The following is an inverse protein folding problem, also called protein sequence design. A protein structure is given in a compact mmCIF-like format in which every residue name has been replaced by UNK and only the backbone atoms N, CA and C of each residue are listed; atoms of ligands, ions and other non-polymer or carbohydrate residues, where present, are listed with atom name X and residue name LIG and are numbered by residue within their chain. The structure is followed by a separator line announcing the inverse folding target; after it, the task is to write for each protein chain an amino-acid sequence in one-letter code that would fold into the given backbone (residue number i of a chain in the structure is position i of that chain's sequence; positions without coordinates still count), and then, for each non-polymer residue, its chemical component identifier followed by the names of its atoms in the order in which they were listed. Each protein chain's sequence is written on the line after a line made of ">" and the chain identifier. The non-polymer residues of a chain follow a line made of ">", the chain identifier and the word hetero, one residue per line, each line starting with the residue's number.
data_IF_949332054486
#
_entry.id   IF_949332054486
#
_cell.length_a   1.000
_cell.length_b   1.000
_cell.length_c   1.000
_cell.angle_alpha   90.00
_cell.angle_beta   90.00
_cell.angle_gamma   90.00
#
_symmetry.space_group_name_H-M   'P 1'
#
loop_
_entity.id
_entity.type
_entity.pdbx_description
1 polymer ?
#
# COMPACT_ATOMS: atom_id res chain seq x y z
N UNK A 1 -14.09 -2.20 9.05
CA UNK A 1 -13.54 -0.85 10.18
C UNK A 1 -14.84 -0.27 10.52
N UNK A 2 -14.94 0.43 11.91
CA UNK A 2 -15.93 0.66 12.82
C UNK A 2 -15.84 2.29 11.90
N UNK A 3 -16.68 2.77 11.35
CA UNK A 3 -16.23 4.38 11.20
C UNK A 3 -17.23 5.22 12.08
N UNK A 4 -17.05 6.60 12.18
CA UNK A 4 -17.51 7.07 13.71
C UNK A 4 -18.06 8.63 12.32
N UNK A 5 -19.05 8.65 12.24
CA UNK A 5 -19.36 10.33 11.66
C UNK A 5 -19.15 11.07 12.70
N UNK A 6 -18.18 12.33 12.11
CA UNK A 6 -17.31 13.61 12.83
C UNK A 6 -18.31 14.64 12.25
N UNK A 7 -18.01 15.88 12.82
CA UNK A 7 -18.36 17.10 12.59
C UNK A 7 -16.71 17.18 12.49
N UNK A 8 -16.62 17.86 11.11
CA UNK A 8 -15.74 18.33 9.97
C UNK A 8 -15.09 19.84 9.75
N UNK A 9 -14.27 20.59 10.04
CA UNK A 9 -14.07 21.77 9.53
C UNK A 9 -13.81 22.12 8.49
N UNK A 10 -14.74 22.60 7.26
CA UNK A 10 -14.86 22.80 6.32
C UNK A 10 -13.75 23.69 5.49
N UNK A 11 -13.77 24.66 6.51
CA UNK A 11 -12.53 26.19 6.61
C UNK A 11 -10.93 25.96 6.71
N UNK A 12 -10.65 24.44 6.91
CA UNK A 12 -9.49 23.74 7.39
C UNK A 12 -8.75 22.90 5.85
N UNK A 13 -9.74 23.00 4.89
CA UNK A 13 -9.13 22.45 3.87
C UNK A 13 -8.58 23.56 2.55
N UNK A 14 -8.14 22.94 1.44
CA UNK A 14 -7.43 24.12 0.58
C UNK A 14 -9.36 24.12 -0.34
N UNK A 15 -9.28 25.36 -1.42
CA UNK A 15 -10.62 25.45 -2.15
C UNK A 15 -10.68 24.60 -3.10
N UNK A 16 -9.73 23.84 -3.99
CA UNK A 16 -10.02 22.98 -4.75
C UNK A 16 -10.37 21.75 -3.91
N UNK A 17 -10.24 21.11 -2.67
CA UNK A 17 -11.04 20.36 -2.01
C UNK A 17 -12.60 20.51 -1.19
N UNK A 18 -12.77 21.20 -0.97
CA UNK A 18 -14.18 22.31 -0.40
C UNK A 18 -15.27 21.50 -1.23
N UNK A 19 -15.08 21.47 -2.73
CA UNK A 19 -16.07 21.63 -3.17
C UNK A 19 -16.84 20.01 -3.51
N UNK A 20 -16.08 19.02 -2.92
CA UNK A 20 -16.12 17.85 -2.71
C UNK A 20 -16.83 17.65 -1.21
N UNK A 21 -16.89 18.28 -0.30
CA UNK A 21 -16.91 18.02 0.63
C UNK A 21 -18.19 18.81 1.36
N UNK A 22 -18.55 19.84 0.32
CA UNK A 22 -19.94 20.27 0.39
C UNK A 22 -21.45 19.32 0.54
N UNK A 23 -21.88 19.25 1.84
CA UNK A 23 -23.27 18.50 1.84
C UNK A 23 -22.93 17.20 2.21
N UNK A 24 -21.64 16.17 1.91
CA UNK A 24 -21.17 15.14 2.39
C UNK A 24 -21.16 14.83 4.14
N UNK A 25 -21.49 13.65 4.02
CA UNK A 25 -21.14 13.46 5.77
C UNK A 25 -19.94 12.96 5.40
N UNK A 26 -19.26 12.98 6.61
CA UNK A 26 -17.61 12.92 6.69
C UNK A 26 -17.65 11.72 8.41
N UNK A 27 -16.89 11.01 7.98
CA UNK A 27 -16.42 9.63 8.75
C UNK A 27 -14.89 10.02 8.80
N UNK A 28 -14.83 9.86 10.13
CA UNK A 28 -13.21 9.39 10.39
C UNK A 28 -13.17 7.93 9.93
N UNK A 29 -12.05 7.71 9.69
CA UNK A 29 -11.42 6.05 8.92
C UNK A 29 -10.08 6.12 9.48
N UNK A 30 -9.63 7.36 9.82
CA UNK A 30 -7.91 7.04 10.07
C UNK A 30 -7.62 5.57 11.09
N UNK A 31 -6.39 5.01 10.61
CA UNK A 31 -5.87 3.39 11.06
C UNK A 31 -4.75 4.48 12.00
N UNK A 32 -3.87 4.91 11.42
CA UNK A 32 -2.48 5.60 12.16
C UNK A 32 -2.97 7.04 12.76
N UNK A 33 -1.61 7.16 13.92
CA UNK A 33 -1.62 8.50 14.11
C UNK A 33 -1.19 9.53 13.51
N UNK A 34 -0.44 8.79 12.15
CA UNK A 34 0.38 10.36 11.55
C UNK A 34 -0.58 10.87 10.38
N UNK A 35 -1.74 10.22 9.94
CA UNK A 35 -2.65 10.98 8.85
C UNK A 35 -3.94 10.84 9.76
N UNK A 36 -4.62 11.61 9.14
CA UNK A 36 -6.14 11.82 9.13
C UNK A 36 -6.89 11.32 7.81
N UNK A 37 -7.66 9.63 8.07
CA UNK A 37 -8.42 9.69 6.55
C UNK A 37 -9.65 9.62 7.14
N UNK A 38 -10.24 10.30 5.90
CA UNK A 38 -11.49 11.28 6.15
C UNK A 38 -12.60 10.15 4.91
N UNK A 39 -13.45 9.72 5.52
CA UNK A 39 -14.38 8.84 4.19
C UNK A 39 -15.55 9.85 4.03
N UNK A 40 -15.56 10.76 2.81
CA UNK A 40 -16.48 11.36 2.64
C UNK A 40 -17.53 10.63 1.65
N UNK A 41 -18.96 11.00 2.25
CA UNK A 41 -20.01 10.15 1.45
C UNK A 41 -20.66 11.66 1.06
N UNK A 42 -20.97 11.55 0.11
CA UNK A 42 -21.02 12.59 -0.79
C UNK A 42 -22.42 11.99 -2.31
N UNK A 43 -22.33 12.93 -3.52
CA UNK A 43 -22.97 12.26 -4.76
C UNK A 43 -21.92 11.05 -4.81
N UNK A 44 -21.24 11.59 -4.76
CA UNK A 44 -19.61 10.56 -5.16
C UNK A 44 -18.84 10.46 -3.81
N UNK A 45 -18.49 9.01 -2.98
CA UNK A 45 -17.44 8.70 -2.20
C UNK A 45 -16.20 9.24 -2.60
N UNK A 46 -15.38 9.59 -1.43
CA UNK A 46 -14.06 9.83 -1.75
C UNK A 46 -13.45 9.39 -0.54
N UNK A 47 -11.92 9.17 -0.16
CA UNK A 47 -11.40 9.36 0.93
C UNK A 47 -10.27 10.55 0.81
N UNK A 48 -10.54 11.70 1.76
CA UNK A 48 -9.53 12.91 2.57
C UNK A 48 -8.38 12.31 3.46
N UNK A 49 -7.01 12.14 2.55
CA UNK A 49 -6.08 11.86 3.58
C UNK A 49 -5.40 13.44 3.69
N UNK A 50 -5.34 13.88 4.71
CA UNK A 50 -4.25 14.60 5.34
C UNK A 50 -3.37 14.28 6.41
N UNK A 51 -1.81 14.69 6.05
CA UNK A 51 -0.40 14.61 7.14
C UNK A 51 0.19 15.83 6.62
N UNK A 52 1.15 15.67 7.37
CA UNK A 52 2.11 16.31 7.82
C UNK A 52 2.89 16.99 6.02
N UNK A 53 2.94 17.79 5.66
CA UNK A 53 3.43 18.61 4.51
C UNK A 53 4.88 17.43 3.92
N UNK A 54 4.53 17.23 2.88
CA UNK A 54 5.47 16.16 1.66
C UNK A 54 5.43 15.15 1.99
N UNK A 55 4.36 14.66 2.83
CA UNK A 55 4.06 12.99 3.36
C UNK A 55 3.36 12.43 2.78
N UNK A 56 2.49 13.00 1.86
CA UNK A 56 1.17 12.17 0.80
C UNK A 56 1.89 12.31 -0.53
N UNK A 57 3.14 13.27 -1.17
CA UNK A 57 3.18 13.52 -2.24
C UNK A 57 3.40 12.19 -3.03
N UNK A 58 3.93 10.96 -2.10
CA UNK A 58 4.56 9.65 -2.70
C UNK A 58 3.11 9.02 -3.33
N UNK A 59 2.59 8.89 -2.45
CA UNK A 59 1.22 8.30 -2.81
C UNK A 59 0.29 8.79 -3.60
N UNK A 60 0.61 9.66 -3.74
CA UNK A 60 -0.27 10.72 -4.48
C UNK A 60 0.45 10.53 -6.02
N UNK A 61 1.54 10.64 -6.54
CA UNK A 61 2.44 10.29 -7.58
C UNK A 61 2.04 9.09 -7.88
N UNK A 62 2.26 7.83 -6.93
CA UNK A 62 2.27 6.25 -7.79
C UNK A 62 0.96 5.81 -7.59
N UNK A 63 -0.36 6.92 -7.34
CA UNK A 63 -1.34 6.09 -7.69
C UNK A 63 -1.80 6.83 -8.87
N UNK A 64 -1.14 8.01 -9.28
CA UNK A 64 -1.68 8.57 -10.53
C UNK A 64 -0.70 7.78 -11.73
N UNK A 65 0.19 7.36 -11.04
CA UNK A 65 0.89 6.34 -12.26
C UNK A 65 0.29 4.63 -12.07
N UNK A 66 -0.43 4.06 -10.89
CA UNK A 66 -0.62 3.19 -11.14
C UNK A 66 -2.36 3.49 -11.58
N UNK A 67 -2.86 4.40 -11.39
CA UNK A 67 -4.23 4.44 -12.76
C UNK A 67 -4.25 4.70 -13.44
N UNK A 68 -2.88 5.06 -13.92
CA UNK A 68 -2.94 4.78 -15.80
C UNK A 68 -2.92 3.46 -15.82
N UNK A 69 -2.96 2.64 -15.61
CA UNK A 69 -2.64 0.79 -15.26
C UNK A 69 -4.05 0.04 -14.98
N UNK A 70 -5.13 0.97 -14.86
CA UNK A 70 -6.14 0.63 -14.01
C UNK A 70 -6.08 -0.39 -12.77
N UNK A 71 -5.38 0.20 -12.22
CA UNK A 71 -5.37 -0.72 -10.47
C UNK A 71 -5.28 -0.24 -9.45
N UNK A 72 -5.34 1.29 -9.58
CA UNK A 72 -5.13 1.87 -8.59
C UNK A 72 -6.21 3.24 -8.40
N UNK A 73 -7.07 3.61 -7.33
CA UNK A 73 -8.27 4.81 -7.53
C UNK A 73 -7.74 5.70 -8.40
N UNK A 74 -8.48 7.11 -8.43
CA UNK A 74 -8.27 8.14 -9.34
C UNK A 74 -7.93 8.93 -8.18
N UNK A 75 -6.48 9.96 -8.62
CA UNK A 75 -6.20 11.06 -7.53
C UNK A 75 -7.59 11.70 -8.39
N UNK A 76 -8.39 12.68 -7.17
CA UNK A 76 -9.35 13.65 -7.47
C UNK A 76 -8.54 14.90 -7.37
N UNK A 77 -7.77 15.08 -6.23
CA UNK A 77 -6.95 16.27 -6.03
C UNK A 77 -5.90 15.81 -4.96
N UNK A 78 -5.04 16.88 -4.99
CA UNK A 78 -3.93 17.01 -4.76
C UNK A 78 -3.15 18.61 -4.23
N UNK A 79 -3.05 18.61 -2.68
CA UNK A 79 -2.82 19.94 -2.44
C UNK A 79 -1.65 20.37 -1.03
N UNK A 80 -1.18 21.12 -1.02
CA UNK A 80 -0.06 21.28 0.00
C UNK A 80 -0.27 22.42 0.10
N UNK A 81 -0.37 22.78 1.90
CA UNK A 81 -0.06 24.23 2.58
C UNK A 81 1.06 24.37 3.43
N UNK A 82 1.28 25.41 3.75
CA UNK A 82 2.56 25.43 4.96
C UNK A 82 2.87 24.54 6.25
N UNK A 83 1.63 23.65 6.59
CA UNK A 83 2.10 22.74 7.10
C UNK A 83 1.40 21.14 7.04
N UNK A 84 0.36 20.87 6.25
CA UNK A 84 -0.14 20.07 5.91
C UNK A 84 -0.20 19.24 3.94
N UNK A 85 -0.03 18.36 3.68
CA UNK A 85 -0.55 17.75 2.56
C UNK A 85 -2.16 17.30 2.34
N UNK A 86 -2.74 17.80 1.47
CA UNK A 86 -4.14 17.09 1.40
C UNK A 86 -4.28 16.15 0.07
N UNK A 87 -4.66 15.12 0.36
CA UNK A 87 -5.03 14.10 -0.97
C UNK A 87 -6.32 13.31 -0.62
N UNK A 88 -7.16 13.68 -1.77
CA UNK A 88 -8.25 13.35 -1.99
C UNK A 88 -8.43 12.27 -3.24
N UNK A 89 -8.86 10.88 -2.61
CA UNK A 89 -9.14 9.61 -4.36
C UNK A 89 -10.59 9.53 -4.22
N UNK A 90 -10.52 9.07 -5.03
CA UNK A 90 -11.57 8.13 -4.98
C UNK A 90 -12.02 7.43 -4.45
N UNK A 91 -13.28 6.75 -3.86
CA UNK A 91 -13.11 5.68 -3.32
C UNK A 91 -13.61 4.19 -4.11
N UNK A 92 -12.64 2.83 -4.22
CA UNK A 92 -12.75 2.22 -4.61
C UNK A 92 -13.77 1.30 -3.98
N UNK A 93 -14.69 0.77 -5.13
CA UNK A 93 -16.05 -0.04 -4.40
C UNK A 93 -15.38 -1.69 -4.09
N UNK A 94 -16.04 -2.12 -3.00
CA UNK A 94 -15.25 -3.22 -2.42
C UNK A 94 -15.42 -3.27 -0.87
N UNK A 95 -14.52 -4.55 -0.56
CA UNK A 95 -13.85 -5.17 0.41
C UNK A 95 -12.65 -5.10 0.50
N UNK A 96 -11.89 -4.99 1.93
CA UNK A 96 -10.29 -4.98 2.21
C UNK A 96 -10.15 -6.44 2.23
N UNK A 97 -8.84 -7.35 1.97
CA UNK A 97 -8.87 -8.63 2.29
C UNK A 97 -8.86 -9.00 3.52
N UNK A 98 -8.91 -8.62 4.39
CA UNK A 98 -9.29 -8.32 5.86
C UNK A 98 -10.92 -8.83 6.22
N UNK A 99 -11.91 -8.78 5.16
CA UNK A 99 -13.43 -9.00 5.08
C UNK A 99 -13.43 -10.58 5.55
N UNK A 100 -14.52 -10.42 6.49
CA UNK A 100 -14.89 -11.90 6.66
C UNK A 100 -14.95 -12.86 5.79
N UNK A 101 -15.53 -12.11 5.34
CA UNK A 101 -15.95 -13.17 3.58
C UNK A 101 -14.68 -13.54 3.08
N UNK A 102 -13.15 -13.17 3.04
CA UNK A 102 -11.98 -13.07 2.71
C UNK A 102 -11.64 -14.44 3.45
N UNK A 103 -11.48 -13.78 4.60
CA UNK A 103 -10.44 -14.49 5.73
C UNK A 103 -11.63 -15.95 6.15
N UNK A 104 -12.99 -16.11 5.57
CA UNK A 104 -13.70 -17.34 5.93
C UNK A 104 -13.39 -18.50 4.61
N UNK A 105 -12.39 -17.52 3.61
CA UNK A 105 -12.08 -18.58 2.26
C UNK A 105 -10.74 -18.26 1.98
N UNK A 106 -9.79 -18.81 2.92
CA UNK A 106 -8.07 -18.61 3.34
C UNK A 106 -7.69 -19.32 1.82
N UNK A 107 -7.57 -20.75 1.59
CA UNK A 107 -7.26 -21.12 0.18
C UNK A 107 -7.11 -19.99 -0.84
N UNK A 108 -8.40 -19.54 -1.36
CA UNK A 108 -9.27 -19.31 -2.12
C UNK A 108 -8.46 -17.17 -1.85
N UNK A 109 -8.16 -16.69 -0.92
CA UNK A 109 -7.52 -15.48 -0.55
C UNK A 109 -5.65 -15.54 -0.86
N UNK A 110 -5.69 -16.54 -0.24
CA UNK A 110 -4.18 -16.81 -0.58
C UNK A 110 -3.34 -16.95 -2.01
N UNK A 111 -4.46 -17.58 -3.16
CA UNK A 111 -4.18 -17.40 -4.39
C UNK A 111 -4.17 -16.15 -5.39
N UNK A 112 -5.62 -15.50 -5.08
CA UNK A 112 -5.82 -14.27 -5.52
C UNK A 112 -4.60 -13.28 -5.19
N UNK A 113 -4.73 -13.11 -4.01
CA UNK A 113 -3.42 -12.42 -3.48
C UNK A 113 -1.94 -12.42 -3.95
N UNK A 114 -1.58 -13.93 -4.48
CA UNK A 114 -0.37 -14.05 -4.55
C UNK A 114 -0.22 -13.33 -6.64
N UNK A 115 -1.70 -13.88 -7.08
CA UNK A 115 -2.12 -13.62 -8.68
C UNK A 115 -1.76 -11.91 -8.79
N UNK A 116 -2.48 -11.11 -7.70
CA UNK A 116 -2.26 -9.85 -7.51
C UNK A 116 -1.26 -9.53 -7.53
N UNK A 117 -0.04 -9.85 -6.21
CA UNK A 117 1.25 -9.17 -6.80
C UNK A 117 1.75 -9.98 -7.76
N UNK A 118 1.95 -10.60 -8.37
CA UNK A 118 2.27 -11.11 -9.47
C UNK A 118 1.75 -9.71 -11.04
N UNK A 119 0.74 -9.74 -10.73
CA UNK A 119 0.24 -8.77 -11.92
C UNK A 119 0.45 -7.53 -11.62
N UNK A 120 0.93 -6.84 -10.33
CA UNK A 120 1.75 -5.49 -10.03
C UNK A 120 2.96 -5.75 -10.45
N UNK A 121 3.85 -6.80 -10.17
CA UNK A 121 5.16 -6.93 -10.60
C UNK A 121 5.13 -7.24 -11.95
N UNK A 122 4.57 -7.65 -12.47
CA UNK A 122 4.80 -7.75 -14.13
C UNK A 122 4.34 -6.15 -14.96
N UNK A 123 4.07 -5.26 -14.33
CA UNK A 123 3.88 -3.92 -14.95
C UNK A 123 4.72 -3.50 -15.41
N UNK A 124 5.08 -2.44 -16.62
CA UNK A 124 6.34 -1.89 -16.90
C UNK A 124 6.44 -0.95 -16.14
N UNK A 125 7.85 -0.93 -15.72
CA UNK A 125 8.70 0.36 -14.85
C UNK A 125 8.53 1.48 -15.91
N UNK A 126 8.89 1.73 -16.82
CA UNK A 126 8.90 2.90 -17.54
C UNK A 126 7.96 4.26 -17.09
N UNK A 127 8.30 5.56 -16.63
CA UNK A 127 7.45 6.21 -16.29
C UNK A 127 6.40 5.71 -14.31
N UNK A 128 7.54 5.12 -13.80
CA UNK A 128 7.29 5.01 -12.02
C UNK A 128 8.35 6.67 -11.83
N UNK A 129 7.89 7.14 -11.10
CA UNK A 129 8.30 8.23 -10.44
C UNK A 129 9.62 8.19 -9.66
N UNK A 130 9.37 6.88 -8.88
CA UNK A 130 10.09 6.54 -8.12
C UNK A 130 10.88 5.43 -8.18
N UNK A 131 12.56 5.17 -8.25
CA UNK A 131 13.55 4.36 -8.54
C UNK A 131 14.37 3.90 -7.08
N UNK A 132 14.42 3.26 -6.94
CA UNK A 132 15.76 2.52 -5.78
C UNK A 132 15.22 2.53 -4.70
N UNK A 133 13.65 1.74 -4.23
CA UNK A 133 13.23 1.74 -3.11
C UNK A 133 13.95 1.09 -2.31
N UNK A 134 14.95 -0.12 -2.92
CA UNK A 134 15.16 -0.70 -1.79
C UNK A 134 16.69 0.20 -0.93
N UNK A 135 17.35 0.89 -1.66
CA UNK A 135 18.63 1.65 -1.84
C UNK A 135 17.96 2.93 -0.61
N UNK A 136 16.84 3.55 -0.78
CA UNK A 136 16.09 4.28 0.02
C UNK A 136 16.31 3.80 1.50
N UNK A 137 15.09 2.71 1.56
CA UNK A 137 14.88 1.93 2.74
C UNK A 137 16.15 1.43 3.85
N UNK A 138 17.86 1.17 3.36
CA UNK A 138 18.62 1.06 3.57
C UNK A 138 19.23 2.52 3.98
N UNK A 139 18.80 3.92 3.54
CA UNK A 139 19.59 4.83 3.79
C UNK A 139 18.88 5.20 4.42
N UNK A 140 17.53 5.19 4.61
CA UNK A 140 16.75 5.38 6.06
C UNK A 140 16.67 4.12 7.32
N UNK A 141 17.57 3.28 7.23
CA UNK A 141 17.46 2.37 7.98
C UNK A 141 18.88 2.67 8.63
N UNK A 142 19.90 2.99 7.99
CA UNK A 142 21.24 3.49 8.04
C UNK A 142 21.40 5.28 9.19
N UNK A 143 20.39 6.32 9.03
CA UNK A 143 20.14 7.56 9.27
C UNK A 143 19.61 7.04 10.62
N UNK A 144 18.71 5.85 10.77
CA UNK A 144 18.31 6.01 12.36
C UNK A 144 19.40 5.12 13.06
N UNK A 145 20.49 4.68 12.44
CA UNK A 145 21.43 3.89 13.51
C UNK A 145 21.52 2.72 13.62
N UNK A 146 20.39 1.57 12.72
CA UNK A 146 20.23 0.67 12.24
C UNK A 146 21.65 -0.21 11.80
N UNK A 147 22.25 -0.66 12.58
CA UNK A 147 23.02 -1.59 11.45
C UNK A 147 22.93 -2.90 11.02
N UNK A 148 23.56 -2.56 9.65
CA UNK A 148 23.06 -3.10 8.98
C UNK A 148 24.24 -4.08 8.37
N UNK A 149 25.30 -4.38 9.01
CA UNK A 149 26.36 -5.36 8.49
C UNK A 149 26.44 -6.90 8.30
N UNK A 150 25.02 -7.06 8.79
CA UNK A 150 24.59 -8.60 8.88
C UNK A 150 23.98 -8.63 7.15
N UNK A 151 23.32 -7.37 6.36
CA UNK A 151 22.60 -7.68 5.34
C UNK A 151 23.88 -7.17 4.34
N UNK A 152 25.43 -7.01 4.52
CA UNK A 152 26.22 -6.69 3.58
C UNK A 152 26.71 -8.84 3.65
N UNK A 153 26.35 -9.68 4.79
CA UNK A 153 27.04 -10.80 4.84
C UNK A 153 26.33 -11.80 3.99
N UNK A 154 24.71 -11.29 3.67
CA UNK A 154 24.09 -12.47 3.21
C UNK A 154 24.33 -13.00 1.92
N UNK A 155 25.00 -12.60 1.14
CA UNK A 155 25.44 -13.07 -0.23
C UNK A 155 24.65 -12.55 -1.17
N UNK A 156 23.05 -12.08 -1.00
CA UNK A 156 21.93 -11.38 -1.82
C UNK A 156 22.68 -9.56 -2.38
N UNK A 157 22.07 -9.30 -3.62
CA UNK A 157 22.35 -8.34 -3.61
C UNK A 157 21.14 -8.24 -4.22
N UNK A 158 19.92 -6.96 -3.35
CA UNK A 158 19.31 -6.49 -3.92
C UNK A 158 19.00 -6.39 -5.33
N UNK A 159 17.88 -6.39 -6.18
CA UNK A 159 17.41 -6.38 -7.81
C UNK A 159 16.01 -4.93 -7.96
N UNK A 160 16.17 -3.73 -8.07
CA UNK A 160 15.15 -3.07 -8.17
C UNK A 160 14.84 -2.97 -9.44
N UNK A 161 13.92 -4.09 -9.71
CA UNK A 161 13.45 -4.52 -11.37
C UNK A 161 11.90 -4.38 -11.41
N UNK A 162 11.23 -3.97 -10.39
CA UNK A 162 9.72 -4.78 -10.14
C UNK A 162 8.85 -3.24 -9.84
N UNK A 163 7.47 -2.81 -10.24
CA UNK A 163 7.23 -2.04 -9.17
C UNK A 163 6.26 -2.20 -8.28
N UNK A 164 6.82 -2.01 -6.86
CA UNK A 164 6.58 -2.63 -5.41
C UNK A 164 5.46 -1.64 -5.17
N UNK A 165 4.66 -2.65 -4.24
CA UNK A 165 3.71 -1.61 -3.22
C UNK A 165 4.34 -0.51 -2.49
N UNK A 166 4.85 -1.83 -1.41
CA UNK A 166 6.00 -1.20 -0.34
C UNK A 166 5.31 -1.28 1.32
N UNK A 167 4.08 -1.71 0.65
CA UNK A 167 2.94 -1.73 1.72
C UNK A 167 1.79 -2.77 1.62
N UNK A 168 2.42 -4.29 0.89
CA UNK A 168 1.82 -5.24 0.11
C UNK A 168 0.98 -5.83 1.40
N UNK A 169 -0.03 -5.28 1.91
CA UNK A 169 -0.58 -6.17 2.92
C UNK A 169 -2.67 -6.12 2.77
N UNK A 170 -3.10 -7.31 3.04
CA UNK A 170 -4.18 -7.31 2.87
C UNK A 170 -5.58 -6.59 2.66
N UNK A 171 -5.16 -5.03 4.27
CA UNK A 171 -6.10 -3.82 4.21
C UNK A 171 -5.65 -3.52 3.08
N UNK A 172 -4.40 -3.29 2.20
CA UNK A 172 -4.35 -2.44 1.23
C UNK A 172 -4.79 -2.63 -0.53
N UNK A 173 -5.44 -3.62 -0.25
CA UNK A 173 -6.08 -4.27 -1.69
C UNK A 173 -7.42 -4.52 -1.29
N UNK A 174 -8.38 -3.92 -2.44
CA UNK A 174 -9.61 -4.12 -2.79
C UNK A 174 -10.69 -4.91 -3.35
N UNK A 175 -11.39 -5.41 -3.10
CA UNK A 175 -12.13 -6.72 -3.97
C UNK A 175 -13.49 -6.84 -3.62
N UNK A 176 -14.10 -7.26 -4.38
CA UNK A 176 -15.18 -7.38 -4.56
C UNK A 176 -15.35 -8.97 -4.68
N UNK A 177 -16.03 -9.72 -3.75
CA UNK A 177 -15.86 -11.40 -3.32
C UNK A 177 -14.68 -11.62 -4.40
N UNK A 178 -13.19 -11.40 -4.36
CA UNK A 178 -12.41 -12.23 -4.35
C UNK A 178 -11.81 -11.71 -6.32
N UNK A 179 -12.92 -10.58 -6.63
CA UNK A 179 -12.16 -10.31 -7.63
C UNK A 179 -11.74 -8.63 -7.56
N UNK A 180 -10.10 -8.69 -7.78
CA UNK A 180 -9.49 -7.58 -8.01
C UNK A 180 -10.31 -6.26 -8.46
N UNK A 181 -10.40 -4.80 -7.09
CA UNK A 181 -10.92 -3.71 -7.66
C UNK A 181 -9.87 -2.77 -7.51
N UNK A 182 -8.61 -2.73 -6.66
CA UNK A 182 -7.68 -1.77 -7.04
C UNK A 182 -6.63 -1.75 -5.50
N UNK A 183 -5.53 -1.10 -5.76
CA UNK A 183 -4.56 -0.83 -4.52
C UNK A 183 -5.09 -0.14 -3.77
N UNK A 184 -4.73 0.46 -2.67
CA UNK A 184 -4.58 1.81 -2.04
C UNK A 184 -3.50 1.40 -1.12
N UNK A 185 -3.40 2.96 -0.77
CA UNK A 185 -1.88 3.21 0.65
C UNK A 185 -0.83 2.67 -0.38
N UNK A 186 -0.54 3.83 -1.36
CA UNK A 186 0.70 3.15 -2.22
C UNK A 186 2.46 4.31 -1.79
N UNK A 187 2.03 4.85 -0.47
CA UNK A 187 2.87 5.88 -0.09
C UNK A 187 4.60 5.31 0.02
N UNK A 188 4.43 3.98 -0.17
CA UNK A 188 5.57 3.68 -0.20
C UNK A 188 6.42 2.65 -1.36
N UNK A 189 4.94 2.69 -2.73
CA UNK A 189 5.74 2.07 -3.87
C UNK A 189 6.47 2.81 -4.60
N UNK A 190 7.16 2.69 -5.71
CA UNK A 190 8.07 2.48 -6.45
C UNK A 190 8.78 1.35 -7.39
N UNK A 191 10.11 1.73 -7.48
CA UNK A 191 11.00 0.57 -8.60
C UNK A 191 11.59 -0.11 -7.51
N UNK A 192 11.24 -1.46 -6.63
CA UNK A 192 11.75 -2.01 -5.82
C UNK A 192 11.82 -3.62 -6.25
N UNK A 193 12.84 -4.29 -5.11
CA UNK A 193 12.95 -5.72 -5.18
C UNK A 193 11.74 -6.33 -4.55
N UNK A 194 11.52 -6.87 -5.95
CA UNK A 194 9.87 -8.18 -5.56
C UNK A 194 9.74 -8.73 -3.56
N UNK A 195 11.04 -9.18 -3.18
CA UNK A 195 11.25 -9.99 -2.01
C UNK A 195 10.59 -8.66 -1.00
N UNK A 196 10.87 -7.61 -1.14
CA UNK A 196 10.06 -7.00 -0.28
C UNK A 196 8.71 -6.84 0.04
N UNK A 197 7.53 -7.22 -0.98
CA UNK A 197 6.33 -7.15 -0.74
C UNK A 197 6.03 -8.47 -1.14
N UNK A 198 6.80 -9.50 -1.22
CA UNK A 198 6.91 -11.16 -0.94
C UNK A 198 6.68 -11.37 0.33
N UNK A 199 7.42 -10.47 1.36
CA UNK A 199 7.89 -10.94 2.99
C UNK A 199 6.28 -10.00 3.78
N UNK A 200 5.80 -9.09 3.14
CA UNK A 200 4.98 -8.57 3.42
C UNK A 200 3.35 -8.73 3.72
N UNK A 201 3.27 -10.23 1.91
CA UNK A 201 2.29 -10.74 1.60
C UNK A 201 2.39 -11.81 2.51
N UNK A 202 3.14 -12.40 3.01
CA UNK A 202 3.13 -13.59 3.75
C UNK A 202 3.50 -13.38 5.74
N UNK A 203 3.56 -12.27 5.79
CA UNK A 203 3.58 -11.87 6.94
C UNK A 203 2.11 -11.34 7.18
N UNK A 204 1.81 -10.70 6.54
CA UNK A 204 -0.23 -9.65 6.17
C UNK A 204 -1.03 -11.18 6.23
N UNK A 205 -0.21 -12.40 5.63
CA UNK A 205 -1.44 -13.76 5.68
C UNK A 205 -1.41 -14.47 7.06
N UNK A 206 -0.13 -14.60 7.44
CA UNK A 206 0.11 -15.42 8.78
C UNK A 206 -0.62 -14.52 10.09
N UNK A 207 -0.45 -13.26 9.69
CA UNK A 207 -0.98 -12.20 10.87
C UNK A 207 -2.22 -12.32 10.58
N UNK A 208 -3.50 -12.27 10.31
CA UNK A 208 -4.86 -12.28 9.58
C UNK A 208 -5.24 -13.39 9.95
N UNK A 209 -4.78 -14.59 9.35
CA UNK A 209 -5.18 -16.26 9.13
C UNK A 209 -4.99 -16.91 10.70
N UNK A 210 -3.73 -16.41 11.33
CA UNK A 210 -2.88 -16.89 12.44
C UNK A 210 -2.67 -18.30 12.10
N UNK A 211 -2.23 -18.57 10.94
CA UNK A 211 -1.11 -19.81 10.68
C UNK A 211 -0.45 -19.41 9.26
N UNK A 212 0.56 -20.24 9.22
CA UNK A 212 1.24 -19.61 8.30
C UNK A 212 1.20 -20.67 6.46
N UNK A 213 0.04 -21.59 6.92
CA UNK A 213 -0.32 -22.81 6.28
C UNK A 213 -0.74 -21.81 4.68
N UNK A 214 -1.18 -21.08 4.26
CA UNK A 214 -1.40 -20.55 3.07
C UNK A 214 -0.38 -20.23 2.38
N UNK A 215 0.87 -19.72 3.14
CA UNK A 215 2.06 -18.86 2.13
C UNK A 215 2.48 -19.61 1.44
N UNK A 216 2.82 -21.54 1.19
CA UNK A 216 2.55 -21.74 0.05
C UNK A 216 2.14 -21.62 -1.19
N UNK A 217 0.83 -21.55 -1.05
CA UNK A 217 -0.28 -21.33 -2.04
C UNK A 217 0.04 -20.19 -2.23
N UNK A 218 0.04 -19.11 -2.04
CA UNK A 218 0.42 -17.62 -2.14
C UNK A 218 1.70 -17.47 -3.04
N UNK A 219 2.84 -18.11 -2.82
CA UNK A 219 4.24 -18.05 -3.23
C UNK A 219 3.65 -19.00 -4.88
N UNK A 220 2.98 -20.22 -4.52
CA UNK A 220 2.88 -20.84 -5.48
C UNK A 220 2.12 -19.83 -6.88
N UNK A 221 1.07 -19.46 -6.24
CA UNK A 221 0.27 -18.43 -7.61
C UNK A 221 0.75 -16.91 -7.79
N UNK A 222 1.57 -16.37 -7.02
CA UNK A 222 2.53 -15.50 -7.43
C UNK A 222 3.52 -16.06 -8.28
N UNK A 223 3.99 -17.10 -8.80
CA UNK A 223 4.92 -17.68 -8.97
C UNK A 223 6.58 -18.20 -8.80
N UNK A 224 6.37 -19.42 -8.23
CA UNK A 224 7.47 -19.79 -7.44
C UNK A 224 9.04 -19.44 -8.34
N UNK A 225 9.33 -19.66 -9.47
CA UNK A 225 9.95 -19.28 -11.02
C UNK A 225 10.65 -17.88 -10.43
N UNK A 226 10.36 -16.93 -10.10
CA UNK A 226 10.33 -15.68 -9.98
C UNK A 226 10.83 -14.85 -8.81
N UNK A 227 10.91 -16.20 -7.50
CA UNK A 227 11.38 -16.17 -5.87
C UNK A 227 13.12 -16.26 -6.05
N UNK A 228 13.69 -15.85 -5.07
CA UNK A 228 14.70 -16.47 -4.76
C UNK A 228 15.03 -16.20 -2.95
N UNK A 229 15.28 -17.63 -2.45
CA UNK A 229 15.09 -17.57 -1.24
C UNK A 229 16.11 -16.99 -0.33
N UNK A 230 17.32 -16.53 -1.07
CA UNK A 230 17.91 -15.64 -0.26
C UNK A 230 17.82 -14.12 -0.44
N UNK A 231 17.15 -13.84 -1.60
CA UNK A 231 16.01 -12.67 -1.67
C UNK A 231 14.88 -12.58 0.02
N UNK A 232 14.29 -13.15 -0.50
CA UNK A 232 13.11 -13.63 0.55
C UNK A 232 14.21 -13.34 2.02
N UNK A 233 15.14 -14.02 2.71
CA UNK A 233 15.90 -14.08 3.39
C UNK A 233 16.50 -12.93 4.19
N UNK A 234 16.97 -12.04 2.60
CA UNK A 234 17.59 -10.42 2.87
C UNK A 234 16.64 -9.87 3.43
N UNK A 235 15.35 -9.35 2.61
CA UNK A 235 14.27 -8.58 2.63
C UNK A 235 13.54 -8.90 4.39
N UNK A 236 13.53 -10.80 4.83
CA UNK A 236 13.13 -10.78 5.95
C UNK A 236 13.60 -9.99 7.40
N UNK A 237 15.30 -10.22 7.19
CA UNK A 237 16.32 -9.42 7.86
C UNK A 237 15.98 -8.37 8.24
N UNK A 238 15.60 -7.88 6.89
CA UNK A 238 16.02 -6.03 6.85
C UNK A 238 14.36 -5.51 7.47
N UNK A 239 13.43 -6.19 7.54
CA UNK A 239 12.18 -5.52 8.14
C UNK A 239 12.40 -5.93 9.53
N UNK A 240 13.20 -7.43 9.78
CA UNK A 240 13.15 -7.76 10.94
C UNK A 240 13.93 -6.56 12.09
N UNK A 241 15.22 -5.56 11.31
CA UNK A 241 15.91 -4.69 11.83
C UNK A 241 15.06 -3.25 11.87
N UNK A 242 14.12 -3.25 11.16
CA UNK A 242 13.81 -1.76 10.88
C UNK A 242 12.55 -1.54 11.25
N UNK A 243 11.87 -2.33 11.49
CA UNK A 243 10.82 -2.21 12.32
C UNK A 243 10.79 -2.82 14.13
#
# INVERSE_FOLDING_TARGET
>A
MKRTEITFDMESVPSSIKPYLKGATIYDSSCSETAKTLLVSGAERAFLKISQRGTLEREYRMTEFLHKHRIAPKAIAYESDIENDYLLLEAVNGEDGTAEMHLDNPSQLACVFGEYLNMLHSLPIEGCPYNDRTKEMLHDAAARGIGLHEMNESGYSAVDNVIIHGDYCLPNIIMDRFTFRGFIDLGSGGIGDRHYDLYWGLWTLQYNLKTDKYGPMFLDAYGRNHIDEDGLHYFTRLVQLTD
#
